data_IF_119568272319
#
_entry.id   IF_119568272319
#
_cell.length_a   1.000
_cell.length_b   1.000
_cell.length_c   1.000
_cell.angle_alpha   90.00
_cell.angle_beta   90.00
_cell.angle_gamma   90.00
#
_symmetry.space_group_name_H-M   'P 1'
#
loop_
_entity.id
_entity.type
_entity.pdbx_description
1 polymer ?
#
# COMPACT_ATOMS: atom_id res chain seq x y z
N UNK A 1 -22.66 -11.81 14.08
CA UNK A 1 -23.85 -11.58 13.78
C UNK A 1 -24.90 -12.33 14.78
N UNK A 2 -25.22 -11.18 15.72
CA UNK A 2 -26.45 -11.97 16.91
C UNK A 2 -27.06 -10.55 17.06
N UNK A 3 -28.90 -10.65 16.85
CA UNK A 3 -29.10 -9.63 16.88
C UNK A 3 -29.59 -9.55 18.53
N UNK A 4 -29.50 -8.94 19.31
CA UNK A 4 -29.77 -8.74 20.37
C UNK A 4 -31.16 -7.49 20.59
N UNK A 5 -32.61 -7.65 21.06
CA UNK A 5 -33.55 -7.20 20.64
C UNK A 5 -33.18 -5.96 22.04
N UNK A 6 -33.53 -5.18 21.46
CA UNK A 6 -33.45 -3.91 21.73
C UNK A 6 -31.87 -2.97 22.39
N UNK A 7 -31.20 -3.40 22.02
CA UNK A 7 -29.52 -2.98 21.48
C UNK A 7 -28.80 -2.38 20.46
N UNK A 8 -29.90 -2.83 19.73
CA UNK A 8 -29.41 -2.99 18.07
C UNK A 8 -28.32 -4.19 17.38
N UNK A 9 -27.71 -4.24 16.70
CA UNK A 9 -26.89 -4.78 16.12
C UNK A 9 -25.84 -4.81 16.24
N UNK A 10 -25.00 -5.60 17.56
CA UNK A 10 -23.38 -5.83 18.07
C UNK A 10 -22.60 -5.85 16.71
N UNK A 11 -22.35 -5.03 15.99
CA UNK A 11 -21.15 -4.93 15.18
C UNK A 11 -19.85 -4.98 16.10
N UNK A 12 -18.94 -6.16 15.73
CA UNK A 12 -17.87 -6.16 16.02
C UNK A 12 -16.98 -5.14 16.09
N UNK A 13 -16.24 -4.80 17.05
CA UNK A 13 -15.48 -3.40 17.29
C UNK A 13 -14.35 -3.84 16.08
N UNK A 14 -14.21 -4.66 15.16
CA UNK A 14 -13.35 -5.08 13.65
C UNK A 14 -14.31 -4.52 12.56
N UNK A 15 -15.83 -4.47 12.70
CA UNK A 15 -16.32 -4.53 11.55
C UNK A 15 -16.43 -2.81 11.40
N UNK A 16 -16.34 -1.99 12.75
CA UNK A 16 -16.78 -0.58 12.81
C UNK A 16 -15.26 0.05 12.24
N UNK A 17 -14.27 -0.93 13.05
CA UNK A 17 -12.83 -0.22 12.20
C UNK A 17 -12.60 -0.89 10.84
N UNK A 18 -12.71 -1.45 10.25
CA UNK A 18 -12.79 -2.16 9.24
C UNK A 18 -13.60 -0.61 7.98
N UNK A 19 -14.92 -0.49 8.93
CA UNK A 19 -15.57 0.63 7.85
C UNK A 19 -15.16 2.01 7.77
N UNK A 20 -14.39 2.50 8.98
CA UNK A 20 -13.94 3.56 9.30
C UNK A 20 -12.73 4.25 8.31
N UNK A 21 -12.02 3.13 8.04
CA UNK A 21 -10.85 2.90 7.34
C UNK A 21 -10.94 2.78 6.18
N UNK A 22 -12.37 2.07 5.60
CA UNK A 22 -12.56 2.37 4.21
C UNK A 22 -13.00 3.68 3.71
N UNK A 23 -13.64 4.61 4.59
CA UNK A 23 -14.64 5.65 4.13
C UNK A 23 -13.34 6.57 4.54
N UNK A 24 -12.38 6.70 5.41
CA UNK A 24 -11.14 8.20 5.76
C UNK A 24 -10.08 7.45 5.10
N UNK A 25 -9.45 6.63 4.67
CA UNK A 25 -8.06 6.35 4.25
C UNK A 25 -8.55 5.60 2.67
N UNK A 26 -7.33 5.61 1.79
CA UNK A 26 -7.13 4.64 0.77
C UNK A 26 -5.72 3.67 1.04
N UNK A 27 -6.50 2.38 0.76
CA UNK A 27 -5.84 1.41 0.80
C UNK A 27 -4.60 1.58 0.14
N UNK A 28 -3.09 1.37 0.45
CA UNK A 28 -2.31 1.75 -0.76
C UNK A 28 -1.72 0.98 -1.95
N UNK A 29 -1.66 1.64 -3.00
CA UNK A 29 -1.15 1.73 -4.08
C UNK A 29 0.71 1.14 -4.29
N UNK A 30 0.70 -0.42 -3.48
CA UNK A 30 1.99 -0.82 -4.00
C UNK A 30 2.82 -1.14 -5.31
N UNK A 31 2.27 -1.08 -6.12
CA UNK A 31 2.51 -0.66 -7.42
C UNK A 31 3.13 1.00 -7.58
N UNK A 32 2.24 1.73 -7.77
CA UNK A 32 2.74 3.22 -7.63
C UNK A 32 3.85 3.76 -6.64
N UNK A 33 3.66 2.68 -5.26
CA UNK A 33 4.82 3.23 -4.50
C UNK A 33 5.77 2.66 -4.80
N UNK A 34 6.24 1.22 -5.25
CA UNK A 34 7.52 0.67 -5.69
C UNK A 34 8.12 1.05 -7.26
N UNK A 35 7.11 1.40 -7.96
CA UNK A 35 7.21 2.36 -9.46
C UNK A 35 8.27 4.10 -8.58
N UNK A 36 7.57 4.78 -8.09
CA UNK A 36 8.46 5.49 -7.35
C UNK A 36 9.49 5.29 -6.56
N UNK A 37 9.76 4.58 -5.62
CA UNK A 37 11.07 3.89 -5.09
C UNK A 37 11.72 4.17 -6.59
N UNK A 38 11.98 3.03 -7.20
CA UNK A 38 12.83 3.01 -8.06
C UNK A 38 13.08 4.21 -9.28
N UNK A 39 12.05 4.83 -9.33
CA UNK A 39 12.53 6.17 -9.92
C UNK A 39 13.32 7.07 -8.95
N UNK A 40 13.28 7.23 -7.69
CA UNK A 40 13.93 8.12 -7.13
C UNK A 40 15.41 7.40 -6.95
N UNK A 41 15.40 6.04 -6.67
CA UNK A 41 16.99 5.55 -6.75
C UNK A 41 17.44 5.69 -8.15
N UNK A 42 17.09 5.40 -8.80
CA UNK A 42 17.49 5.23 -10.54
C UNK A 42 17.65 6.50 -11.65
N UNK A 43 16.53 7.23 -11.04
CA UNK A 43 16.10 8.74 -11.83
C UNK A 43 15.07 8.20 -12.56
N UNK A 44 14.45 8.57 -13.60
CA UNK A 44 13.20 8.34 -14.15
C UNK A 44 13.09 7.70 -15.38
N UNK A 45 14.38 7.83 -16.23
CA UNK A 45 14.70 8.02 -17.70
C UNK A 45 15.97 6.81 -17.67
N UNK A 46 16.08 6.13 -18.21
CA UNK A 46 16.82 5.34 -18.89
C UNK A 46 17.48 5.13 -20.66
N UNK A 47 18.44 5.65 -21.06
CA UNK A 47 18.58 5.95 -22.38
C UNK A 47 19.49 4.74 -23.35
N UNK A 48 18.90 3.86 -23.71
CA UNK A 48 19.61 3.01 -24.67
C UNK A 48 20.02 3.09 -25.98
N UNK A 49 21.12 3.55 -26.60
CA UNK A 49 21.45 3.83 -27.68
C UNK A 49 20.27 5.55 -28.05
N UNK A 50 19.35 4.90 -28.78
CA UNK A 50 18.60 5.83 -29.23
C UNK A 50 16.91 5.82 -28.72
N UNK A 51 16.88 4.98 -27.60
CA UNK A 51 15.59 4.99 -26.82
C UNK A 51 15.72 5.23 -25.54
N UNK A 52 14.53 6.28 -25.36
CA UNK A 52 14.32 6.92 -23.72
C UNK A 52 13.37 5.92 -23.54
N UNK A 53 13.42 5.72 -22.20
CA UNK A 53 12.11 4.88 -21.75
C UNK A 53 12.19 4.98 -19.71
N UNK A 54 11.49 5.42 -19.11
CA UNK A 54 11.31 5.16 -17.96
C UNK A 54 11.72 3.81 -17.21
N UNK A 55 12.61 4.03 -16.06
CA UNK A 55 13.23 2.96 -15.34
C UNK A 55 12.58 1.77 -15.10
N UNK A 56 11.62 2.01 -14.20
CA UNK A 56 10.21 1.17 -13.96
C UNK A 56 9.64 0.14 -15.04
N UNK A 57 9.44 1.01 -16.11
CA UNK A 57 8.73 0.82 -17.31
C UNK A 57 9.57 -0.32 -18.11
N UNK A 58 11.00 0.03 -18.29
CA UNK A 58 12.11 -0.71 -18.85
C UNK A 58 12.08 -1.95 -18.25
N UNK A 59 12.50 -1.96 -16.71
CA UNK A 59 12.53 -3.33 -15.35
C UNK A 59 11.32 -3.59 -15.62
N UNK A 60 10.21 -3.81 -15.55
CA UNK A 60 9.29 -4.72 -15.80
C UNK A 60 8.80 -4.90 -17.38
N UNK A 61 9.30 -4.10 -17.97
CA UNK A 61 9.39 -4.95 -19.70
C UNK A 61 10.49 -6.26 -19.91
N UNK A 62 11.52 -5.95 -19.48
CA UNK A 62 12.33 -6.57 -19.61
C UNK A 62 12.88 -7.92 -18.64
N UNK A 63 12.36 -8.12 -17.52
CA UNK A 63 12.00 -8.75 -16.15
C UNK A 63 11.31 -8.99 -15.11
N UNK A 64 9.80 -9.11 -15.98
CA UNK A 64 8.60 -8.77 -14.95
C UNK A 64 8.93 -9.78 -13.82
N UNK A 65 9.20 -10.74 -13.77
CA UNK A 65 9.70 -12.11 -12.67
C UNK A 65 10.65 -10.71 -11.66
N UNK A 66 11.66 -10.33 -11.97
CA UNK A 66 12.29 -9.92 -10.93
C UNK A 66 11.26 -8.57 -9.97
N UNK A 67 10.75 -7.89 -10.89
CA UNK A 67 10.13 -6.60 -10.88
C UNK A 67 9.17 -7.71 -9.55
N UNK A 68 8.37 -8.47 -9.94
CA UNK A 68 7.50 -8.75 -8.73
C UNK A 68 7.75 -9.03 -7.41
N UNK A 69 9.25 -10.04 -7.39
CA UNK A 69 9.83 -10.51 -6.32
C UNK A 69 10.80 -9.74 -5.58
N UNK A 70 10.67 -8.24 -6.42
CA UNK A 70 11.45 -7.02 -5.75
C UNK A 70 10.46 -6.72 -4.85
N UNK A 71 9.62 -6.01 -5.52
CA UNK A 71 8.13 -5.43 -4.92
C UNK A 71 7.73 -6.15 -3.76
N UNK A 72 7.39 -7.32 -3.66
CA UNK A 72 6.75 -8.12 -2.47
C UNK A 72 8.04 -8.24 -1.12
N UNK A 73 8.83 -8.32 -1.49
CA UNK A 73 9.96 -8.10 -0.45
C UNK A 73 9.91 -6.57 -0.12
N UNK A 74 9.74 -5.36 -1.32
CA UNK A 74 9.65 -4.61 -0.63
C UNK A 74 8.47 -4.00 0.25
N UNK A 75 7.36 -4.43 0.12
CA UNK A 75 6.02 -4.77 0.98
C UNK A 75 6.74 -5.40 2.03
N UNK A 76 6.85 -6.35 2.17
CA UNK A 76 7.51 -7.17 3.61
C UNK A 76 8.59 -6.25 4.10
N UNK A 77 9.70 -5.74 3.79
CA UNK A 77 10.05 -5.09 4.69
C UNK A 77 9.63 -4.04 5.39
N UNK A 78 8.72 -3.01 4.83
CA UNK A 78 7.54 -2.25 5.34
C UNK A 78 6.85 -2.33 6.18
N UNK A 79 5.79 -3.64 5.95
CA UNK A 79 5.52 -4.27 7.17
C UNK A 79 6.37 -4.60 8.34
N UNK A 80 7.44 -5.12 7.70
CA UNK A 80 8.23 -5.34 8.89
C UNK A 80 8.98 -4.24 9.75
N UNK A 81 9.13 -3.05 8.96
CA UNK A 81 9.54 -1.86 9.81
C UNK A 81 8.37 -1.16 10.27
N UNK A 82 7.09 -1.70 10.02
CA UNK A 82 5.96 -1.18 11.06
C UNK A 82 5.16 0.49 10.54
N UNK A 83 5.99 0.74 8.97
CA UNK A 83 5.60 1.33 8.12
C UNK A 83 4.20 1.93 7.63
N UNK A 84 4.08 0.09 7.01
CA UNK A 84 2.48 0.06 6.75
C UNK A 84 1.91 -1.40 7.71
N UNK A 85 0.46 -0.61 7.90
CA UNK A 85 -0.04 -1.89 8.55
C UNK A 85 -1.20 -2.77 7.95
N UNK A 86 -1.28 -3.71 8.49
CA UNK A 86 -1.71 -4.85 7.83
C UNK A 86 -3.09 -5.13 8.77
N UNK A 87 -4.03 -4.82 7.91
CA UNK A 87 -5.62 -4.93 8.49
C UNK A 87 -6.37 -5.18 7.90
N UNK A 88 -6.37 -6.89 8.07
CA UNK A 88 -7.49 -8.10 7.32
C UNK A 88 -6.51 -8.21 6.32
N UNK A 89 -6.80 -7.98 5.01
CA UNK A 89 -6.38 -8.39 3.77
C UNK A 89 -5.64 -6.65 3.00
N UNK A 90 -6.18 -5.93 3.56
CA UNK A 90 -5.86 -4.13 3.41
C UNK A 90 -4.61 -3.89 4.00
N UNK A 91 -3.86 -3.32 3.19
CA UNK A 91 -2.91 -2.30 3.41
C UNK A 91 -2.72 -0.98 3.48
N UNK A 92 -2.23 -0.07 4.40
CA UNK A 92 -2.63 1.08 4.76
C UNK A 92 -0.96 1.87 5.95
N UNK A 93 -0.52 2.96 4.94
CA UNK A 93 0.46 3.69 5.50
C UNK A 93 0.48 4.37 7.21
N UNK A 94 1.00 4.01 7.61
CA UNK A 94 1.16 4.08 9.28
C UNK A 94 1.17 5.91 9.74
N UNK A 95 1.60 6.91 8.71
CA UNK A 95 1.59 7.77 8.78
C UNK A 95 -0.21 8.53 8.93
N UNK A 96 -0.92 7.80 7.22
CA UNK A 96 -2.18 8.12 7.43
C UNK A 96 -2.91 8.10 7.84
N UNK A 97 -2.73 6.66 9.04
CA UNK A 97 -3.57 6.45 10.43
C UNK A 97 -3.66 7.25 11.49
N UNK A 98 -1.69 7.97 11.69
CA UNK A 98 -1.49 8.69 12.45
C UNK A 98 -2.42 9.98 12.10
N UNK A 99 -2.73 10.43 10.89
CA UNK A 99 -3.04 12.03 10.49
C UNK A 99 -4.66 11.59 11.13
N UNK A 100 -5.01 10.67 10.80
CA UNK A 100 -6.79 10.93 11.10
C UNK A 100 -6.85 11.14 12.88
N UNK A 101 -5.73 10.51 13.71
CA UNK A 101 -6.23 10.39 14.57
C UNK A 101 -5.42 12.66 15.28
N UNK A 102 -4.59 12.79 14.39
CA UNK A 102 -4.28 14.47 14.88
C UNK A 102 -5.39 15.30 14.47
N UNK A 103 -6.08 14.69 13.60
CA UNK A 103 -7.40 16.22 12.96
C UNK A 103 -8.41 15.96 14.31
N UNK A 104 -8.61 15.83 15.02
CA UNK A 104 -9.21 15.92 16.51
C UNK A 104 -9.25 16.88 17.21
#
# INVERSE_FOLDING_TARGET
MRHLKDVGVEYGTDWVIKSILEEALSEIDLEESFEQMIDNFYGQEVQIGFIKMNVSTAIKNLDPIAWNMAKSEYLDTHIEDESVIDIGEDHYWKHDLESLLNEQ
#
